data_IF_592382408778
#
_entry.id   IF_592382408778
#
_cell.length_a   1.000
_cell.length_b   1.000
_cell.length_c   1.000
_cell.angle_alpha   90.00
_cell.angle_beta   90.00
_cell.angle_gamma   90.00
#
_symmetry.space_group_name_H-M   'P 1'
#
loop_
_entity.id
_entity.type
_entity.pdbx_description
1 polymer ?
#
# COMPACT_ATOMS: atom_id res chain seq x y z
N UNK A 1 12.81 18.59 -3.17
CA UNK A 1 12.72 17.30 -4.00
C UNK A 1 10.71 16.68 -3.45
N UNK A 2 9.99 16.28 -4.16
CA UNK A 2 8.90 15.59 -3.31
C UNK A 2 9.46 14.38 -2.36
N UNK A 3 8.08 14.04 -1.77
CA UNK A 3 8.55 12.42 -1.54
C UNK A 3 7.88 11.90 -2.36
N UNK A 4 8.53 10.61 -2.07
CA UNK A 4 7.93 9.25 -3.12
C UNK A 4 7.66 8.42 -2.11
N UNK A 5 6.48 8.34 -2.83
CA UNK A 5 5.53 7.40 -1.63
C UNK A 5 5.38 5.87 -2.85
N UNK A 6 5.75 4.98 -2.00
CA UNK A 6 5.72 3.44 -2.50
C UNK A 6 3.79 3.31 -2.29
N UNK A 7 3.11 3.19 -3.50
CA UNK A 7 2.01 2.99 -3.77
C UNK A 7 1.37 1.20 -4.01
N UNK A 8 1.49 0.00 -3.18
CA UNK A 8 1.51 -1.15 -2.98
C UNK A 8 0.02 -1.48 -2.78
N UNK A 9 -0.36 -1.95 -4.07
CA UNK A 9 -1.40 -3.08 -4.07
C UNK A 9 -1.60 -3.94 -3.98
N UNK A 10 -2.51 -4.75 -2.92
CA UNK A 10 -2.56 -6.01 -2.25
C UNK A 10 -3.50 -6.57 -3.44
N UNK A 11 -4.13 -6.61 -4.49
CA UNK A 11 -4.26 -6.80 -4.78
C UNK A 11 -3.98 -7.23 -6.70
N UNK A 12 -3.69 -8.36 -7.10
CA UNK A 12 -3.10 -8.97 -8.28
C UNK A 12 -4.10 -8.70 -9.83
N UNK A 13 -5.82 -9.03 -9.64
CA UNK A 13 -6.30 -9.04 -11.15
C UNK A 13 -6.30 -7.91 -11.27
N UNK A 14 -6.40 -7.89 -13.12
CA UNK A 14 -6.44 -6.56 -13.73
C UNK A 14 -7.63 -5.42 -13.60
N UNK A 15 -8.53 -6.36 -13.55
CA UNK A 15 -9.58 -5.10 -13.13
C UNK A 15 -9.68 -4.86 -11.56
N UNK A 16 -8.71 -4.62 -10.59
CA UNK A 16 -8.92 -4.57 -9.16
C UNK A 16 -9.45 -3.22 -8.81
N UNK A 17 -10.08 -3.25 -8.18
CA UNK A 17 -10.68 -1.81 -7.09
C UNK A 17 -9.43 -1.52 -6.20
N UNK A 18 -8.65 -2.14 -5.66
CA UNK A 18 -7.52 -1.50 -5.00
C UNK A 18 -6.73 -0.83 -5.76
N UNK A 19 -6.58 -1.35 -7.30
CA UNK A 19 -5.84 -0.65 -7.68
C UNK A 19 -6.61 0.82 -8.49
N UNK A 20 -7.54 0.67 -8.85
CA UNK A 20 -8.65 1.77 -9.05
C UNK A 20 -8.68 3.21 -7.79
N UNK A 21 -8.48 2.30 -6.85
CA UNK A 21 -8.30 3.38 -5.71
C UNK A 21 -7.19 4.18 -5.62
N UNK A 22 -6.30 3.52 -5.92
CA UNK A 22 -4.68 3.54 -5.10
C UNK A 22 -4.31 4.77 -6.47
N UNK A 23 -4.63 4.44 -7.48
CA UNK A 23 -4.49 4.97 -8.70
C UNK A 23 -5.28 6.47 -9.00
N UNK A 24 -6.81 6.82 -8.08
CA UNK A 24 -6.91 7.85 -8.30
C UNK A 24 -6.51 8.37 -6.77
N UNK A 25 -6.18 8.02 -6.00
CA UNK A 25 -5.47 8.57 -4.61
C UNK A 25 -3.93 9.08 -5.13
N UNK A 26 -3.07 8.93 -6.25
CA UNK A 26 -1.90 9.22 -6.99
C UNK A 26 -2.48 10.05 -8.02
N UNK A 27 -3.93 10.46 -8.41
CA UNK A 27 -4.23 11.64 -9.18
C UNK A 27 -4.24 12.80 -8.15
N UNK A 28 -5.27 12.46 -6.77
CA UNK A 28 -5.40 13.68 -6.14
C UNK A 28 -3.81 13.87 -5.09
N UNK A 29 -3.22 13.10 -4.89
CA UNK A 29 -2.05 14.05 -4.37
C UNK A 29 -1.24 14.94 -4.27
N UNK A 30 -0.75 15.82 -3.59
CA UNK A 30 -0.57 17.08 -3.54
C UNK A 30 0.88 17.45 -4.33
N UNK A 31 1.17 17.94 -4.90
CA UNK A 31 2.85 18.24 -5.80
C UNK A 31 3.86 17.61 -5.16
N UNK A 32 3.37 17.69 -3.47
CA UNK A 32 4.78 17.67 -2.83
C UNK A 32 4.80 15.96 -2.28
N UNK A 33 3.91 14.86 -2.71
CA UNK A 33 4.03 13.41 -2.92
C UNK A 33 3.81 13.30 -4.37
N UNK A 34 4.77 12.28 -4.44
CA UNK A 34 5.32 11.68 -5.46
C UNK A 34 4.58 10.15 -5.42
N UNK A 35 3.49 9.33 -5.85
CA UNK A 35 3.02 8.33 -5.95
C UNK A 35 3.47 7.54 -6.75
N UNK A 36 4.15 6.35 -5.96
CA UNK A 36 4.76 5.36 -7.32
C UNK A 36 4.47 4.09 -7.21
N UNK A 37 3.58 3.44 -8.33
CA UNK A 37 3.18 2.00 -8.06
C UNK A 37 4.57 1.14 -8.19
N UNK A 38 4.42 0.29 -7.03
CA UNK A 38 6.17 -0.67 -7.23
C UNK A 38 5.03 -2.05 -7.35
N UNK A 39 4.98 -3.06 -8.48
CA UNK A 39 4.36 -4.14 -8.43
C UNK A 39 4.94 -5.24 -7.56
N UNK A 40 3.73 -6.03 -7.46
CA UNK A 40 4.20 -7.37 -6.29
C UNK A 40 3.79 -8.48 -6.77
N UNK A 41 3.21 -8.38 -8.43
CA UNK A 41 2.37 -9.51 -8.77
C UNK A 41 3.30 -10.61 -9.65
N UNK A 42 5.09 -10.30 -9.56
CA UNK A 42 5.84 -10.62 -9.83
C UNK A 42 6.70 -11.74 -8.72
N UNK A 43 6.39 -11.10 -7.95
CA UNK A 43 7.09 -11.70 -6.58
C UNK A 43 7.39 -13.17 -6.48
N UNK A 44 8.12 -14.19 -6.44
CA UNK A 44 7.94 -15.81 -6.50
C UNK A 44 7.70 -15.56 -4.46
N UNK A 45 6.95 -16.72 -4.18
CA UNK A 45 6.82 -16.82 -2.55
C UNK A 45 8.63 -16.64 -1.60
N UNK A 46 8.29 -16.43 -0.85
CA UNK A 46 10.06 -16.15 0.07
C UNK A 46 10.16 -17.64 0.16
N UNK A 47 11.58 -17.90 0.31
CA UNK A 47 12.22 -18.90 0.64
C UNK A 47 13.58 -18.25 0.75
N UNK A 48 14.14 -18.83 2.07
CA UNK A 48 15.57 -17.67 2.38
C UNK A 48 16.32 -18.66 1.68
N UNK A 49 16.21 -20.14 1.57
CA UNK A 49 17.39 -20.69 0.53
C UNK A 49 17.47 -20.36 -0.82
N UNK A 50 16.68 -19.14 -1.28
CA UNK A 50 16.87 -18.59 -2.37
C UNK A 50 17.85 -17.33 -2.26
N UNK A 51 17.31 -16.61 -0.93
CA UNK A 51 17.88 -15.14 -0.80
C UNK A 51 19.48 -15.23 -0.07
N UNK A 52 19.74 -15.51 -1.03
CA UNK A 52 21.46 -15.62 -0.79
C UNK A 52 22.09 -14.32 -1.24
N UNK A 53 23.23 -13.78 -1.23
CA UNK A 53 24.29 -12.86 -2.21
C UNK A 53 23.94 -12.36 -3.36
N UNK A 54 22.85 -13.43 -4.06
CA UNK A 54 22.48 -13.39 -5.22
C UNK A 54 21.18 -13.79 -5.52
N UNK A 55 20.30 -12.44 -4.89
CA UNK A 55 18.95 -13.01 -4.60
C UNK A 55 18.19 -13.36 -5.99
N UNK A 56 16.83 -13.45 -6.10
CA UNK A 56 15.89 -13.70 -7.78
C UNK A 56 15.72 -12.39 -7.74
N UNK A 57 16.12 -11.87 -9.36
CA UNK A 57 15.71 -10.57 -9.58
C UNK A 57 14.35 -10.04 -9.60
N UNK A 58 13.29 -10.48 -9.58
CA UNK A 58 12.19 -9.91 -9.03
C UNK A 58 12.45 -9.58 -7.52
N UNK A 59 13.06 -10.19 -6.63
CA UNK A 59 13.10 -9.44 -4.98
C UNK A 59 14.48 -8.36 -5.27
N UNK A 60 15.38 -8.73 -5.86
CA UNK A 60 16.35 -7.01 -5.98
C UNK A 60 15.49 -6.09 -6.28
N UNK A 61 14.60 -6.08 -7.39
CA UNK A 61 13.81 -5.34 -8.21
C UNK A 61 12.91 -4.80 -7.35
N UNK A 62 12.40 -5.08 -6.36
CA UNK A 62 11.30 -4.93 -5.49
C UNK A 62 11.80 -4.04 -4.16
N UNK A 63 13.28 -5.20 -3.73
CA UNK A 63 14.09 -3.92 -2.96
C UNK A 63 14.22 -2.84 -3.35
N UNK A 64 14.75 -2.94 -4.66
CA UNK A 64 15.19 -2.13 -4.66
C UNK A 64 14.80 -0.34 -4.84
N UNK A 65 13.48 -0.60 -5.71
CA UNK A 65 12.20 0.10 -5.83
C UNK A 65 11.60 0.89 -5.00
N UNK A 66 11.59 0.15 -4.08
CA UNK A 66 11.25 0.32 -2.55
C UNK A 66 12.19 1.39 -2.14
N UNK A 67 13.49 1.02 -1.62
CA UNK A 67 14.66 1.85 -1.22
C UNK A 67 14.54 3.17 -1.26
N UNK A 68 13.91 3.36 -3.02
CA UNK A 68 14.24 4.74 -3.21
C UNK A 68 13.06 5.24 -2.31
N UNK A 69 12.11 5.22 -1.88
CA UNK A 69 10.81 5.59 -1.26
C UNK A 69 11.26 5.85 0.27
N UNK A 70 10.33 7.00 0.46
CA UNK A 70 10.38 7.69 1.90
C UNK A 70 9.46 7.02 3.02
N UNK A 71 8.65 6.64 2.33
CA UNK A 71 7.12 6.51 2.71
C UNK A 71 6.47 5.24 1.90
N UNK A 72 5.15 4.77 2.76
CA UNK A 72 4.50 3.49 1.64
C UNK A 72 2.74 3.78 2.15
N UNK A 73 1.73 3.96 1.17
CA UNK A 73 0.70 3.71 1.39
C UNK A 73 0.39 2.26 0.47
N UNK A 74 -0.55 1.80 1.28
CA UNK A 74 -0.74 0.05 1.12
C UNK A 74 -2.49 0.61 0.80
N UNK A 75 -2.75 -0.33 -0.49
CA UNK A 75 -4.39 -0.19 -0.64
C UNK A 75 -4.91 -1.89 -0.84
N UNK A 76 -5.08 -2.18 -0.24
CA UNK A 76 -5.64 -3.70 0.02
C UNK A 76 -7.30 -3.67 -0.04
N UNK A 77 -7.22 -5.06 -0.58
CA UNK A 77 -8.70 -6.21 -0.33
C UNK A 77 -8.64 -6.57 1.20
N UNK A 78 -9.29 -7.17 1.10
CA UNK A 78 -9.62 -8.62 2.29
C UNK A 78 -9.78 -9.98 1.90
N UNK A 79 -8.78 -10.52 1.94
CA UNK A 79 -9.23 -12.19 1.43
C UNK A 79 -9.27 -13.32 2.62
N UNK A 80 -9.99 -13.94 2.61
CA UNK A 80 -10.75 -14.69 4.16
C UNK A 80 -10.31 -14.46 5.79
N UNK A 81 -10.75 -12.84 5.87
CA UNK A 81 -10.38 -12.37 7.18
C UNK A 81 -8.90 -11.69 7.53
N UNK A 82 -8.31 -11.67 5.90
CA UNK A 82 -6.66 -10.96 6.61
C UNK A 82 -6.28 -10.41 5.44
N UNK A 83 -4.99 -9.88 5.10
CA UNK A 83 -4.31 -9.22 3.96
C UNK A 83 -4.34 -10.73 3.21
N UNK A 84 -4.01 -10.27 1.97
CA UNK A 84 -3.93 -11.05 0.64
C UNK A 84 -2.87 -11.99 0.69
N UNK A 85 -2.09 -12.85 0.38
CA UNK A 85 -1.06 -13.52 0.51
C UNK A 85 0.27 -13.09 -0.33
N UNK A 86 -0.34 -12.52 -1.43
CA UNK A 86 0.46 -11.86 -2.21
C UNK A 86 1.53 -10.70 -1.36
N UNK A 87 0.60 -9.63 -0.67
CA UNK A 87 0.63 -8.69 0.24
C UNK A 87 1.73 -9.38 0.97
N UNK A 88 1.56 -10.02 2.13
CA UNK A 88 1.74 -10.68 2.69
C UNK A 88 3.49 -11.16 2.15
N UNK A 89 3.44 -12.04 1.20
CA UNK A 89 4.94 -12.12 0.60
C UNK A 89 5.40 -10.80 -0.10
N UNK A 90 5.03 -9.82 -0.61
CA UNK A 90 5.56 -8.68 -0.25
C UNK A 90 6.81 -7.91 0.91
N UNK A 91 5.33 -8.41 1.94
CA UNK A 91 6.24 -7.89 3.35
C UNK A 91 7.43 -8.70 3.72
N UNK A 92 7.20 -10.19 3.22
CA UNK A 92 8.61 -11.30 3.50
C UNK A 92 9.55 -10.76 2.83
N UNK A 93 9.64 -10.69 1.74
CA UNK A 93 10.74 -10.63 1.00
C UNK A 93 11.09 -9.02 1.41
N UNK A 94 10.70 -7.62 1.12
CA UNK A 94 11.13 -6.74 1.78
C UNK A 94 11.53 -6.67 3.11
N UNK A 95 11.39 -7.41 3.67
CA UNK A 95 12.36 -7.53 5.39
C UNK A 95 13.46 -8.18 5.47
N UNK A 96 13.78 -8.78 3.82
CA UNK A 96 15.20 -9.00 4.05
C UNK A 96 15.87 -8.74 3.07
N UNK A 97 17.41 -8.56 3.16
CA UNK A 97 17.75 -9.54 3.87
C UNK A 97 18.08 -8.89 5.82
N UNK A 98 18.03 -9.89 6.89
CA UNK A 98 18.09 -9.52 8.19
C UNK A 98 19.20 -8.27 8.42
N UNK A 99 18.32 -7.42 9.17
CA UNK A 99 18.79 -6.38 9.65
C UNK A 99 18.83 -5.23 7.96
N UNK A 100 18.47 -5.62 6.97
CA UNK A 100 18.68 -4.53 6.03
C UNK A 100 17.38 -4.37 5.53
N UNK A 101 15.72 -4.55 6.38
CA UNK A 101 14.64 -4.29 5.64
C UNK A 101 14.56 -2.84 5.26
N UNK A 102 13.98 -3.02 3.86
CA UNK A 102 13.96 -1.90 3.10
C UNK A 102 12.29 -1.03 3.59
N UNK A 103 11.47 -1.32 4.80
CA UNK A 103 10.71 -0.82 5.42
C UNK A 103 10.74 -0.33 6.67
N UNK A 104 11.76 -0.38 7.05
CA UNK A 104 12.12 0.16 8.41
C UNK A 104 12.27 1.96 8.72
N UNK A 105 11.43 2.62 9.33
CA UNK A 105 10.89 3.80 9.26
C UNK A 105 10.60 4.36 8.98
N UNK A 106 10.11 4.29 7.18
CA UNK A 106 9.15 4.46 6.30
C UNK A 106 7.34 4.80 7.06
N UNK A 107 7.34 6.03 7.37
CA UNK A 107 6.16 6.07 7.59
C UNK A 107 4.71 5.63 6.99
N UNK A 108 3.94 4.84 7.26
CA UNK A 108 2.83 4.05 6.36
C UNK A 108 1.29 4.66 6.78
N UNK A 109 0.96 4.55 5.63
CA UNK A 109 -0.46 4.52 5.67
C UNK A 109 -1.55 3.54 4.43
N UNK A 110 -2.17 2.72 5.60
CA UNK A 110 -3.16 1.90 4.82
C UNK A 110 -5.25 2.51 4.85
N UNK A 111 -5.37 1.79 3.18
CA UNK A 111 -6.59 1.87 2.84
C UNK A 111 -7.12 1.03 2.42
N UNK A 112 -7.98 0.09 2.90
CA UNK A 112 -9.19 -1.01 2.87
C UNK A 112 -10.01 -1.01 1.92
N UNK A 113 -10.06 -1.70 1.22
CA UNK A 113 -11.20 -1.92 -0.04
C UNK A 113 -12.13 -3.10 -0.43
N UNK A 114 -13.44 -2.85 -0.28
CA UNK A 114 -14.40 -4.07 -0.79
C UNK A 114 -15.53 -3.43 -1.35
N UNK A 115 -16.36 -4.81 -2.29
CA UNK A 115 -17.79 -4.23 -2.34
C UNK A 115 -18.48 -4.88 -1.41
N UNK A 116 -18.18 -4.95 -0.43
CA UNK A 116 -19.20 -5.66 0.76
C UNK A 116 -18.76 -4.13 2.20
N UNK A 117 -19.66 -3.63 2.59
CA UNK A 117 -19.75 -2.99 3.40
C UNK A 117 -18.92 -2.70 4.96
N UNK A 118 -18.36 -4.08 4.99
CA UNK A 118 -17.61 -4.38 6.32
C UNK A 118 -15.83 -3.88 5.69
N UNK A 119 -16.52 -3.10 4.28
CA UNK A 119 -14.79 -2.22 4.18
C UNK A 119 -12.88 -3.05 4.22
N UNK A 120 -13.12 -4.30 4.36
CA UNK A 120 -11.78 -4.95 3.95
C UNK A 120 -11.16 -4.89 6.03
N UNK A 121 -11.85 -3.95 6.87
CA UNK A 121 -11.72 -3.96 7.95
C UNK A 121 -10.63 -4.67 8.80
N UNK A 122 -11.17 -5.91 8.62
CA UNK A 122 -10.08 -7.59 9.23
C UNK A 122 -8.60 -7.22 8.36
N UNK A 123 -8.35 -7.30 7.30
CA UNK A 123 -6.96 -7.24 6.56
C UNK A 123 -6.55 -5.36 6.82
N UNK A 124 -7.29 -4.41 7.11
CA UNK A 124 -6.68 -2.99 7.61
C UNK A 124 -6.41 -3.19 9.07
N UNK A 125 -6.47 -4.21 9.78
CA UNK A 125 -6.02 -4.38 11.31
C UNK A 125 -5.04 -5.75 11.47
N UNK A 126 -5.11 -6.48 10.39
CA UNK A 126 -4.02 -7.41 10.23
C UNK A 126 -3.05 -7.12 9.48
N UNK A 127 -2.99 -5.54 8.93
CA UNK A 127 -1.66 -5.53 7.94
C UNK A 127 -1.26 -4.69 9.39
N UNK A 128 -1.91 -3.63 10.28
CA UNK A 128 -0.76 -3.33 11.02
C UNK A 128 0.01 -3.80 12.53
N UNK A 129 -0.42 -5.61 12.05
CA UNK A 129 0.63 -5.94 12.97
C UNK A 129 1.86 -6.29 12.22
N UNK A 130 2.14 -6.76 11.28
CA UNK A 130 3.67 -6.80 10.62
C UNK A 130 3.84 -5.64 10.54
N UNK A 131 3.35 -4.44 10.43
CA UNK A 131 4.11 -2.89 10.11
C UNK A 131 4.34 -2.46 11.76
N UNK A 132 3.80 -2.99 12.75
CA UNK A 132 4.70 -2.71 14.24
C UNK A 132 5.98 -3.48 13.79
N UNK A 133 6.08 -4.42 13.41
CA UNK A 133 7.11 -5.24 13.91
C UNK A 133 8.41 -5.22 12.52
N UNK A 134 7.88 -4.07 11.43
CA UNK A 134 8.89 -3.77 11.10
C UNK A 134 8.98 -2.46 11.18
N UNK A 135 9.02 -1.76 12.04
CA UNK A 135 9.33 -0.90 12.35
C UNK A 135 8.55 0.41 11.79
N UNK A 136 7.27 0.50 11.08
CA UNK A 136 6.77 1.69 10.01
C UNK A 136 6.03 2.40 11.32
N UNK A 137 6.32 3.55 11.35
CA UNK A 137 5.73 4.48 11.87
C UNK A 137 3.83 4.46 10.91
N UNK A 138 2.81 3.66 11.56
CA UNK A 138 1.30 3.90 10.69
C UNK A 138 0.77 4.61 11.42
N UNK A 139 0.12 5.69 10.07
CA UNK A 139 -0.74 6.58 10.41
C UNK A 139 -2.15 6.01 10.78
N UNK A 140 -2.62 6.92 12.34
CA UNK A 140 -3.24 6.30 13.07
C UNK A 140 -5.05 6.42 12.34
N UNK A 141 -5.19 7.80 12.01
CA UNK A 141 -6.01 9.02 11.88
C UNK A 141 -5.79 9.75 10.55
N UNK A 142 -6.90 10.20 9.75
CA UNK A 142 -7.99 9.00 9.66
C UNK A 142 -8.18 7.72 9.42
N UNK A 143 -9.28 7.36 9.45
CA UNK A 143 -9.31 5.75 9.06
C UNK A 143 -9.62 5.36 7.43
N UNK A 144 -9.36 4.86 6.48
CA UNK A 144 -9.92 5.01 5.38
C UNK A 144 -10.35 3.51 5.04
N UNK A 145 -11.66 3.28 4.99
CA UNK A 145 -12.47 1.78 4.69
C UNK A 145 -13.18 2.20 3.83
N UNK A 146 -12.82 1.61 2.67
CA UNK A 146 -13.80 1.96 1.17
C UNK A 146 -14.59 0.92 1.34
N UNK A 147 -16.06 0.70 1.45
CA UNK A 147 -16.80 -0.29 0.94
C UNK A 147 -17.86 0.04 0.12
N UNK A 148 -18.54 -1.25 -0.42
CA UNK A 148 -19.23 -0.77 -1.22
C UNK A 148 -18.70 -0.35 -3.00
N UNK A 149 -17.70 -0.40 -3.08
CA UNK A 149 -16.38 0.23 -3.66
C UNK A 149 -17.12 0.11 -5.52
N UNK A 150 -17.72 -0.73 -6.02
CA UNK A 150 -18.03 -0.72 -7.17
C UNK A 150 -19.51 0.13 -7.73
N UNK A 151 -20.31 0.70 -6.11
CA UNK A 151 -21.17 1.43 -6.38
C UNK A 151 -20.65 2.97 -7.10
N UNK A 152 -19.13 2.78 -6.38
CA UNK A 152 -18.20 3.82 -6.30
C UNK A 152 -17.32 4.79 -7.68
N UNK A 153 -16.87 3.39 -8.58
CA UNK A 153 -16.03 3.52 -9.70
C UNK A 153 -16.79 3.15 -10.55
N UNK A 154 -16.50 4.33 -11.80
CA UNK A 154 -17.08 3.83 -13.45
C UNK A 154 -16.27 2.78 -14.07
N UNK A 155 -17.38 1.79 -14.39
CA UNK A 155 -16.67 0.48 -14.86
C UNK A 155 -15.55 0.42 -16.47
N UNK A 156 -15.74 1.88 -17.50
CA UNK A 156 -14.80 1.48 -18.21
C UNK A 156 -13.74 2.21 -18.17
N UNK A 157 -13.37 2.91 -16.93
CA UNK A 157 -11.93 3.40 -16.77
C UNK A 157 -11.74 3.15 -15.50
N UNK A 158 -12.25 3.18 -14.44
CA UNK A 158 -12.44 2.70 -13.12
C UNK A 158 -12.02 3.70 -11.85
N UNK A 159 -12.63 5.05 -12.68
CA UNK A 159 -12.82 6.34 -11.74
C UNK A 159 -13.69 6.62 -11.02
N UNK A 160 -13.50 7.47 -10.08
CA UNK A 160 -14.61 8.07 -9.41
C UNK A 160 -15.60 8.45 -9.53
N UNK A 161 -17.10 8.21 -9.03
CA UNK A 161 -18.24 8.33 -9.93
C UNK A 161 -18.72 9.49 -8.89
N UNK A 162 -18.49 9.96 -7.62
CA UNK A 162 -19.22 11.10 -7.00
C UNK A 162 -18.05 11.73 -6.04
N UNK A 163 -17.88 12.89 -6.08
CA UNK A 163 -17.18 13.82 -5.29
C UNK A 163 -16.95 13.81 -4.16
N UNK A 164 -17.92 13.50 -2.83
CA UNK A 164 -17.56 12.93 -1.58
C UNK A 164 -16.47 12.04 -1.25
N UNK A 165 -16.68 10.53 -2.18
CA UNK A 165 -15.42 10.04 -2.11
C UNK A 165 -14.11 10.77 -2.57
N UNK A 166 -14.32 11.73 -3.44
CA UNK A 166 -12.49 11.87 -3.79
C UNK A 166 -12.48 13.06 -3.20
N UNK A 167 -12.97 13.93 -2.28
CA UNK A 167 -12.95 14.49 -1.17
C UNK A 167 -12.19 14.03 -0.17
N UNK A 168 -13.22 12.78 0.08
CA UNK A 168 -12.24 12.13 1.75
C UNK A 168 -10.99 11.33 1.23
N UNK A 169 -11.07 10.86 0.08
CA UNK A 169 -9.87 10.15 -0.37
C UNK A 169 -8.41 11.69 -0.55
N UNK A 170 -8.94 12.47 -0.67
CA UNK A 170 -7.88 13.89 -0.80
C UNK A 170 -7.45 14.07 0.72
N UNK A 171 -8.50 14.17 1.22
CA UNK A 171 -8.56 14.36 2.92
C UNK A 171 -7.57 13.59 3.27
N UNK A 172 -7.59 12.33 3.61
CA UNK A 172 -6.57 11.02 3.74
C UNK A 172 -5.35 11.14 3.20
N UNK A 173 -5.19 11.52 1.92
CA UNK A 173 -3.85 11.56 1.22
C UNK A 173 -3.07 12.81 1.99
N UNK A 174 -3.87 14.35 2.59
CA UNK A 174 -3.17 15.45 2.51
C UNK A 174 -3.30 15.13 4.06
N UNK A 175 -3.78 14.36 5.07
CA UNK A 175 -3.48 14.22 6.02
C UNK A 175 -2.24 12.98 6.33
N UNK A 176 -2.07 12.03 5.43
CA UNK A 176 -0.85 11.00 4.86
C UNK A 176 0.54 12.34 4.81
N UNK A 177 0.55 13.66 4.05
CA UNK A 177 1.25 14.01 3.86
C UNK A 177 2.15 14.61 4.88
N UNK A 178 0.74 14.85 5.47
CA UNK A 178 0.96 15.67 7.24
C UNK A 178 1.58 14.28 8.20
N UNK A 179 1.59 13.28 8.02
CA UNK A 179 2.01 11.92 8.84
C UNK A 179 3.20 12.29 8.60
N UNK A 180 3.82 12.23 7.44
CA UNK A 180 5.32 11.82 6.64
C UNK A 180 5.69 13.02 7.57
N UNK A 181 5.80 14.00 7.68
CA UNK A 181 6.14 14.98 7.94
C UNK A 181 6.86 15.20 9.52
N UNK A 182 5.96 14.44 10.05
CA UNK A 182 5.77 14.39 11.70
C UNK A 182 6.93 13.59 11.66
N UNK A 183 7.04 11.85 11.22
CA UNK A 183 7.50 10.84 11.40
C UNK A 183 8.82 10.76 10.26
N UNK A 184 8.96 11.58 9.56
CA UNK A 184 10.78 11.76 8.92
C UNK A 184 11.37 11.52 10.33
N UNK A 185 12.71 10.88 10.33
CA UNK A 185 13.36 10.95 11.52
C UNK A 185 14.66 11.90 10.62
#
# INVERSE_FOLDING_TARGET
>A
MPVRVALIVGSLRKGSYSRAIGLEMKALAAPELELELIEIGDLPLYNPDLDTETPLAAWSRFREELATTQAVLFVTPEYNRSIPGALKNALDVGSRPYGQSVWAAKPAAIVSVSPGALAAFGANHHLRQPLVFLNMPTMQQPEAYIGNVAGLLNEEDGTLKNDGTREFLKGFIDAFAGWIEKTKG
#
